data_IF_037632677590
#
_entry.id   IF_037632677590
#
_cell.length_a   1.000
_cell.length_b   1.000
_cell.length_c   1.000
_cell.angle_alpha   90.00
_cell.angle_beta   90.00
_cell.angle_gamma   90.00
#
_symmetry.space_group_name_H-M   'P 1'
#
loop_
_entity.id
_entity.type
_entity.pdbx_description
1 polymer ?
#
# COMPACT_ATOMS: atom_id res chain seq x y z
N UNK A 1 76.77 8.67 17.05
CA UNK A 1 76.25 9.74 15.84
C UNK A 1 75.22 10.66 16.43
N UNK A 2 74.98 11.12 17.17
CA UNK A 2 74.77 12.58 17.56
C UNK A 2 74.99 13.63 15.77
N UNK A 3 74.20 14.75 15.84
CA UNK A 3 73.58 15.91 16.21
C UNK A 3 72.48 16.55 15.40
N UNK A 4 72.01 17.26 15.46
CA UNK A 4 71.56 18.31 15.71
C UNK A 4 69.71 18.75 16.21
N UNK A 5 69.66 19.59 17.18
CA UNK A 5 68.50 20.26 17.95
C UNK A 5 68.38 21.76 17.09
N UNK A 6 67.49 22.60 17.07
CA UNK A 6 67.22 23.61 17.35
C UNK A 6 65.15 24.09 17.45
N UNK A 7 64.86 24.77 18.81
CA UNK A 7 63.69 24.96 18.93
C UNK A 7 63.53 26.75 18.94
N UNK A 8 62.28 26.88 19.06
CA UNK A 8 62.18 28.18 19.33
C UNK A 8 60.27 28.10 20.05
N UNK A 9 60.08 29.09 20.71
CA UNK A 9 58.90 29.22 21.39
C UNK A 9 57.71 29.77 20.51
N UNK A 10 56.50 29.89 20.96
CA UNK A 10 55.59 30.84 21.23
C UNK A 10 55.65 31.88 21.40
N UNK A 11 54.73 33.19 21.37
CA UNK A 11 53.02 33.08 22.28
C UNK A 11 52.02 34.10 21.17
N UNK A 12 50.82 33.27 22.05
CA UNK A 12 49.49 34.26 22.36
C UNK A 12 48.77 34.95 21.13
N UNK A 13 46.97 34.46 20.82
CA UNK A 13 46.14 35.65 20.91
C UNK A 13 44.93 34.62 20.89
N UNK A 14 44.20 34.39 21.70
CA UNK A 14 42.91 34.98 22.42
C UNK A 14 41.94 34.16 21.92
N UNK A 15 41.19 33.20 22.32
CA UNK A 15 39.75 33.32 23.05
C UNK A 15 38.74 33.87 22.27
N UNK A 16 37.59 33.93 21.55
CA UNK A 16 36.14 34.60 21.66
C UNK A 16 35.25 33.69 20.91
N UNK A 17 34.30 32.92 21.46
CA UNK A 17 32.67 32.59 20.66
C UNK A 17 32.41 31.38 21.44
N UNK A 18 31.83 31.35 22.90
CA UNK A 18 31.41 30.70 23.70
C UNK A 18 30.53 31.64 24.69
N UNK A 19 29.50 32.48 23.85
CA UNK A 19 28.76 33.09 24.32
C UNK A 19 27.56 33.85 23.76
N UNK A 20 26.60 33.26 23.26
CA UNK A 20 25.43 33.86 22.90
C UNK A 20 24.12 32.69 22.84
N UNK A 21 23.68 31.03 23.86
CA UNK A 21 22.81 30.39 23.51
C UNK A 21 22.22 30.12 25.15
N UNK A 22 22.64 31.32 25.65
CA UNK A 22 22.03 31.21 27.57
C UNK A 22 21.67 32.56 27.60
N UNK A 23 20.85 33.39 26.84
CA UNK A 23 19.75 33.92 27.54
C UNK A 23 18.52 34.33 26.31
N UNK A 24 17.35 33.35 26.59
CA UNK A 24 16.05 33.50 26.18
C UNK A 24 15.48 33.11 26.87
N UNK A 25 15.21 32.20 27.64
CA UNK A 25 14.01 31.60 28.34
C UNK A 25 13.62 32.28 29.86
N UNK A 26 12.80 33.00 29.36
CA UNK A 26 11.43 33.93 30.35
C UNK A 26 10.81 34.98 29.87
N UNK A 27 9.88 34.07 28.37
CA UNK A 27 8.98 35.30 28.44
C UNK A 27 7.97 34.66 27.33
N UNK A 28 7.18 33.36 28.00
CA UNK A 28 6.28 33.49 27.36
C UNK A 28 5.81 32.30 28.23
N UNK A 29 4.71 32.12 28.93
CA UNK A 29 4.19 31.40 30.12
C UNK A 29 2.82 32.24 30.55
N UNK A 30 1.79 31.80 29.55
CA UNK A 30 0.52 32.29 29.76
C UNK A 30 0.30 32.71 28.13
N UNK A 31 -0.48 31.71 27.74
CA UNK A 31 -2.34 31.37 27.62
C UNK A 31 -2.22 29.75 27.43
N UNK A 32 -2.94 29.18 28.02
CA UNK A 32 -3.89 27.96 27.44
C UNK A 32 -5.03 28.66 27.37
N UNK A 33 -5.61 28.51 25.68
CA UNK A 33 -7.11 27.62 25.57
C UNK A 33 -7.16 27.90 23.79
N UNK A 34 -7.45 26.16 23.96
CA UNK A 34 -8.60 26.01 22.59
C UNK A 34 -7.99 26.05 21.42
N UNK A 35 -7.97 25.29 20.18
CA UNK A 35 -8.71 24.71 19.22
C UNK A 35 -7.72 24.51 17.50
N UNK A 36 -8.16 23.69 17.08
CA UNK A 36 -7.70 22.69 15.78
C UNK A 36 -7.41 24.17 14.98
N UNK A 37 -6.53 24.08 14.04
CA UNK A 37 -6.67 24.15 12.10
C UNK A 37 -5.25 23.91 11.54
N UNK A 38 -5.48 22.76 10.74
CA UNK A 38 -4.84 22.70 9.54
C UNK A 38 -4.93 23.01 8.36
N UNK A 39 -4.27 24.10 7.73
CA UNK A 39 -4.37 24.55 6.39
C UNK A 39 -3.69 24.18 5.62
N UNK A 40 -3.49 23.18 4.57
CA UNK A 40 -2.41 23.09 3.64
C UNK A 40 -3.18 23.79 1.74
N UNK A 41 -2.72 24.74 1.73
CA UNK A 41 -2.04 25.28 0.07
C UNK A 41 -0.95 24.99 -0.57
N UNK A 42 -0.86 24.64 -1.48
CA UNK A 42 0.51 24.82 -2.07
C UNK A 42 0.53 25.56 -3.14
N UNK A 43 0.95 27.16 -2.56
CA UNK A 43 1.34 28.20 -3.32
C UNK A 43 2.87 28.11 -3.98
N UNK A 44 3.38 29.05 -5.04
CA UNK A 44 4.73 28.39 -5.68
C UNK A 44 5.65 29.85 -4.95
N UNK A 45 5.99 29.59 -4.08
CA UNK A 45 7.19 29.85 -3.15
C UNK A 45 7.75 28.72 -2.31
N UNK A 46 9.59 28.84 -2.67
CA UNK A 46 10.28 28.07 -2.17
C UNK A 46 10.25 28.43 -0.69
N UNK A 47 10.23 27.09 0.21
CA UNK A 47 10.13 26.79 1.47
C UNK A 47 11.04 27.89 2.70
N UNK A 48 10.87 28.59 3.58
CA UNK A 48 11.61 29.26 4.46
C UNK A 48 11.92 28.48 5.47
N UNK A 49 13.18 29.17 6.36
CA UNK A 49 13.87 28.72 7.18
C UNK A 49 12.54 28.59 8.64
N UNK A 50 11.74 29.36 9.06
CA UNK A 50 10.46 29.55 9.77
C UNK A 50 9.59 28.37 9.56
N UNK A 51 9.19 27.93 7.88
CA UNK A 51 8.29 26.56 7.85
C UNK A 51 9.12 25.43 7.98
N UNK A 52 10.61 25.34 8.13
CA UNK A 52 10.75 24.31 8.46
C UNK A 52 11.22 24.23 9.85
N UNK A 53 11.22 24.72 10.93
CA UNK A 53 11.02 24.66 12.32
C UNK A 53 9.69 24.47 12.94
N UNK A 54 8.58 24.72 11.93
CA UNK A 54 7.19 23.99 12.84
C UNK A 54 7.40 22.20 12.76
N UNK A 55 8.14 22.36 12.04
CA UNK A 55 8.46 20.53 11.45
C UNK A 55 9.51 19.83 12.79
N UNK A 56 10.93 20.30 13.63
CA UNK A 56 11.24 19.81 14.47
C UNK A 56 10.34 19.35 15.54
N UNK A 57 9.85 19.10 15.83
CA UNK A 57 9.23 18.61 17.02
C UNK A 57 8.04 17.33 16.87
N UNK A 58 7.94 17.42 15.66
CA UNK A 58 6.90 15.89 15.60
C UNK A 58 7.75 14.38 15.70
N UNK A 59 7.82 13.44 16.81
CA UNK A 59 8.51 12.24 16.58
C UNK A 59 8.84 11.80 14.66
N UNK A 60 9.68 11.40 14.14
CA UNK A 60 9.76 10.47 12.68
C UNK A 60 8.44 10.10 12.34
N UNK A 61 7.83 10.79 11.00
CA UNK A 61 6.48 10.65 10.86
C UNK A 61 6.10 9.38 9.89
N UNK A 62 5.50 8.45 10.55
CA UNK A 62 5.00 7.26 9.84
C UNK A 62 3.60 7.47 9.13
N UNK A 63 3.20 6.95 8.38
CA UNK A 63 1.66 7.48 7.83
C UNK A 63 1.27 5.62 7.18
N UNK A 64 0.20 5.59 7.36
CA UNK A 64 -1.00 5.25 6.16
C UNK A 64 -0.30 6.15 4.94
N UNK A 65 -0.45 5.33 3.84
CA UNK A 65 -1.16 6.18 2.44
C UNK A 65 -2.23 5.37 1.75
N UNK A 66 -3.08 6.30 0.78
CA UNK A 66 -3.56 5.33 -0.04
C UNK A 66 -4.03 6.32 -0.99
N UNK A 67 -3.97 6.13 -2.38
CA UNK A 67 -4.00 7.04 -3.40
C UNK A 67 -5.79 7.04 -4.26
N UNK A 68 -6.21 7.72 -4.69
CA UNK A 68 -7.51 8.28 -4.93
C UNK A 68 -7.79 9.41 -5.90
N UNK A 69 -7.72 8.78 -6.87
CA UNK A 69 -7.73 9.59 -8.73
C UNK A 69 -9.32 9.80 -8.71
N UNK A 70 -10.15 8.96 -8.15
CA UNK A 70 -11.69 9.70 -8.73
C UNK A 70 -12.54 9.17 -7.65
N UNK A 71 -14.23 9.56 -8.00
CA UNK A 71 -14.58 9.85 -6.83
C UNK A 71 -15.64 8.06 -6.79
N UNK A 72 -15.42 7.49 -7.75
CA UNK A 72 -15.77 6.13 -7.31
C UNK A 72 -15.10 5.09 -6.12
N UNK A 73 -14.16 5.75 -6.07
CA UNK A 73 -12.82 4.76 -4.95
C UNK A 73 -13.13 5.69 -3.65
N UNK A 74 -13.77 6.81 -3.73
CA UNK A 74 -14.57 7.57 -2.21
C UNK A 74 -14.89 6.64 -1.73
N UNK A 75 -15.68 5.65 -1.84
CA UNK A 75 -16.72 4.78 -0.76
C UNK A 75 -15.30 4.13 -0.14
N UNK A 76 -14.27 3.51 -0.75
CA UNK A 76 -13.38 2.63 -0.88
C UNK A 76 -12.51 3.39 0.29
N UNK A 77 -11.97 4.23 0.19
CA UNK A 77 -11.01 5.09 1.07
C UNK A 77 -11.84 5.51 2.01
N UNK A 78 -12.77 6.01 2.15
CA UNK A 78 -13.23 6.08 3.54
C UNK A 78 -13.79 5.30 4.32
N UNK A 79 -14.29 4.16 4.07
CA UNK A 79 -14.51 2.84 4.64
C UNK A 79 -12.72 1.92 5.33
N UNK A 80 -12.12 2.89 4.41
CA UNK A 80 -10.45 1.78 4.54
C UNK A 80 -9.90 3.01 5.73
N UNK A 81 -10.10 4.16 5.97
CA UNK A 81 -9.52 5.65 6.48
C UNK A 81 -10.81 4.57 8.20
N UNK A 82 -12.06 4.49 7.83
CA UNK A 82 -12.98 4.49 8.95
C UNK A 82 -12.15 2.79 9.73
N UNK A 83 -12.23 2.04 9.11
CA UNK A 83 -11.59 0.79 9.63
C UNK A 83 -9.80 0.94 10.43
N UNK A 84 -9.38 1.58 9.67
CA UNK A 84 -7.87 2.14 10.36
C UNK A 84 -7.70 2.08 11.62
N UNK A 85 -8.78 3.85 11.87
CA UNK A 85 -9.35 3.98 12.70
C UNK A 85 -9.90 2.91 14.20
N UNK A 86 -10.71 2.13 13.61
CA UNK A 86 -11.46 1.24 14.32
C UNK A 86 -10.55 0.24 14.71
N UNK A 87 -9.21 -0.11 14.15
CA UNK A 87 -8.42 -1.04 14.73
C UNK A 87 -7.17 -0.81 16.08
N UNK A 88 -7.57 0.65 16.04
CA UNK A 88 -7.30 1.67 17.17
C UNK A 88 -5.57 2.04 16.89
N UNK A 89 -5.54 2.18 15.18
CA UNK A 89 -4.24 2.61 14.94
C UNK A 89 -3.41 3.89 15.33
N UNK A 90 -2.18 3.87 15.82
CA UNK A 90 -1.54 5.27 16.44
C UNK A 90 -0.78 6.12 14.75
N UNK A 91 -1.35 5.90 14.22
CA UNK A 91 -0.84 6.72 12.72
C UNK A 91 -1.80 6.33 11.69
N UNK A 92 -1.88 8.03 11.04
CA UNK A 92 -3.03 8.63 10.27
C UNK A 92 -2.84 8.19 9.37
N UNK A 93 -3.97 8.36 8.53
CA UNK A 93 -3.76 7.99 6.94
C UNK A 93 -4.08 8.75 6.05
N UNK A 94 -3.11 9.06 5.55
CA UNK A 94 -3.02 10.10 4.24
C UNK A 94 -3.55 9.87 2.91
N UNK A 95 -4.23 10.85 2.38
CA UNK A 95 -5.09 10.29 1.38
C UNK A 95 -4.18 11.33 0.37
N UNK A 96 -3.66 10.68 -0.86
CA UNK A 96 -2.62 10.68 -1.88
C UNK A 96 -3.78 11.16 -3.04
N UNK A 97 -3.55 12.54 -3.67
CA UNK A 97 -4.42 12.89 -4.67
C UNK A 97 -3.83 13.50 -5.82
N UNK A 98 -4.37 13.42 -7.35
CA UNK A 98 -3.78 14.17 -8.13
C UNK A 98 -5.02 14.73 -8.95
N UNK A 99 -4.59 16.62 -9.26
CA UNK A 99 -5.20 17.53 -9.70
C UNK A 99 -7.09 17.17 -10.14
N UNK A 100 -6.77 16.11 -11.17
CA UNK A 100 -7.89 14.93 -11.01
C UNK A 100 -9.07 14.93 -10.19
N UNK A 101 -8.47 15.20 -9.07
CA UNK A 101 -9.83 14.48 -8.18
C UNK A 101 -10.47 15.97 -8.05
N UNK A 102 -12.03 15.71 -7.72
CA UNK A 102 -13.02 16.49 -7.64
C UNK A 102 -12.86 17.62 -6.19
N UNK A 103 -12.87 18.67 -6.12
CA UNK A 103 -13.34 19.02 -4.89
C UNK A 103 -14.00 18.94 -3.98
N UNK A 104 -14.79 18.07 -4.28
CA UNK A 104 -16.20 17.38 -3.67
C UNK A 104 -15.43 16.27 -3.02
N UNK A 105 -14.65 15.75 -3.45
CA UNK A 105 -13.73 14.56 -3.02
C UNK A 105 -13.24 15.08 -1.75
N UNK A 106 -12.32 16.08 -2.37
CA UNK A 106 -11.43 16.98 -0.78
C UNK A 106 -12.02 17.55 0.29
N UNK A 107 -13.48 18.14 -0.05
CA UNK A 107 -14.53 18.47 0.85
C UNK A 107 -14.76 17.22 1.83
N UNK A 108 -14.88 16.04 1.06
CA UNK A 108 -15.78 14.79 2.26
C UNK A 108 -14.73 14.20 3.20
N UNK A 109 -12.71 14.06 2.15
CA UNK A 109 -11.92 13.82 2.94
C UNK A 109 -11.97 15.04 4.89
N UNK A 110 -11.63 16.68 4.39
CA UNK A 110 -12.04 17.65 5.30
C UNK A 110 -12.66 17.35 5.72
N UNK A 111 -13.98 17.15 6.03
CA UNK A 111 -15.36 16.38 6.68
C UNK A 111 -14.64 15.50 8.02
N UNK A 112 -13.70 14.79 7.78
CA UNK A 112 -13.48 13.78 8.31
C UNK A 112 -12.02 13.83 8.69
N UNK A 113 -11.41 14.82 8.83
CA UNK A 113 -10.21 15.35 9.57
C UNK A 113 -9.27 14.34 8.80
N UNK A 114 -9.57 13.95 7.32
CA UNK A 114 -8.48 12.54 6.58
C UNK A 114 -7.30 13.73 6.02
N UNK A 115 -6.14 13.61 6.20
CA UNK A 115 -5.23 14.62 5.34
C UNK A 115 -4.78 14.39 4.26
N UNK A 116 -4.87 14.86 3.35
CA UNK A 116 -5.13 14.74 1.72
C UNK A 116 -3.58 15.25 1.21
N UNK A 117 -3.01 15.04 0.05
CA UNK A 117 -1.59 15.41 0.27
C UNK A 117 -1.74 15.16 -1.48
N UNK A 118 -1.47 16.22 -2.26
CA UNK A 118 -1.48 16.19 -3.68
C UNK A 118 -0.17 15.98 -3.96
N UNK A 119 -0.06 14.95 -5.18
CA UNK A 119 1.01 13.94 -5.78
C UNK A 119 0.87 14.64 -7.33
N UNK A 120 1.90 14.61 -8.02
CA UNK A 120 1.98 14.59 -9.39
C UNK A 120 1.55 13.19 -9.95
N UNK A 121 0.67 13.18 -11.21
CA UNK A 121 0.23 12.07 -12.02
C UNK A 121 1.53 11.35 -12.43
N UNK A 122 1.55 9.95 -12.47
CA UNK A 122 2.87 9.67 -12.89
C UNK A 122 2.11 9.00 -14.45
N UNK A 123 2.63 8.88 -15.81
CA UNK A 123 2.41 8.27 -16.76
C UNK A 123 3.92 8.15 -17.46
N UNK A 124 4.19 6.65 -18.35
CA UNK A 124 5.28 6.99 -19.16
C UNK A 124 4.91 7.81 -20.41
N UNK A 125 6.09 8.08 -20.03
CA UNK A 125 6.54 9.22 -21.25
C UNK A 125 6.26 8.62 -23.12
N UNK A 126 5.87 7.38 -23.10
CA UNK A 126 6.23 5.93 -24.10
C UNK A 126 5.68 5.11 -23.76
N UNK A 127 5.06 4.32 -24.40
CA UNK A 127 4.61 2.74 -24.52
C UNK A 127 2.79 2.43 -24.63
N UNK A 128 2.60 1.14 -24.60
CA UNK A 128 1.08 0.57 -24.27
C UNK A 128 0.52 1.15 -23.18
N UNK A 129 -0.79 1.92 -23.98
CA UNK A 129 -1.93 2.27 -23.03
C UNK A 129 -2.68 0.73 -22.73
N UNK A 130 -3.17 1.07 -21.52
CA UNK A 130 -3.58 -0.06 -20.87
C UNK A 130 -5.41 -0.06 -21.69
N UNK A 131 -6.15 -0.28 -23.38
CA UNK A 131 -7.08 0.06 -23.25
C UNK A 131 -7.95 -0.94 -23.12
N UNK A 132 -7.73 -2.43 -22.56
CA UNK A 132 -8.43 -3.57 -21.93
C UNK A 132 -8.61 -3.19 -20.62
N UNK A 133 -8.35 -2.39 -19.93
CA UNK A 133 -8.42 -1.91 -18.17
C UNK A 133 -8.01 -0.41 -18.33
N UNK A 134 -8.54 0.59 -18.60
CA UNK A 134 -8.19 1.91 -18.29
C UNK A 134 -7.61 2.25 -16.93
N UNK A 135 -8.49 2.04 -15.94
CA UNK A 135 -7.77 1.75 -14.78
C UNK A 135 -6.32 1.45 -14.20
N UNK A 136 -6.09 0.66 -15.22
CA UNK A 136 -4.03 0.76 -14.94
C UNK A 136 -3.46 1.94 -15.68
N UNK A 137 -4.22 2.77 -16.01
CA UNK A 137 -3.13 3.94 -16.52
C UNK A 137 -2.96 4.85 -15.21
N UNK A 138 -3.96 4.93 -14.54
CA UNK A 138 -3.64 5.74 -12.82
C UNK A 138 -2.93 4.89 -12.42
N UNK A 139 -2.26 3.52 -12.19
CA UNK A 139 -1.74 2.88 -11.23
C UNK A 139 -0.31 3.39 -10.60
N UNK A 140 -0.01 3.85 -12.25
CA UNK A 140 1.74 4.07 -11.61
C UNK A 140 2.01 5.37 -10.53
N UNK A 141 0.90 6.31 -10.45
CA UNK A 141 0.52 7.55 -9.93
C UNK A 141 0.73 6.85 -8.29
N UNK A 142 0.67 5.82 -7.92
CA UNK A 142 0.84 5.23 -6.35
C UNK A 142 2.33 4.67 -5.98
N UNK A 143 3.24 4.60 -7.24
CA UNK A 143 4.44 4.93 -7.00
C UNK A 143 5.35 6.03 -6.82
N UNK A 144 4.12 6.92 -6.55
CA UNK A 144 4.87 8.35 -6.06
C UNK A 144 5.22 8.60 -4.36
N UNK A 145 4.68 7.09 -3.75
CA UNK A 145 4.92 6.95 -2.47
C UNK A 145 6.57 6.71 -1.77
N UNK A 146 7.31 6.09 -2.84
CA UNK A 146 8.50 6.26 -3.02
C UNK A 146 9.33 7.38 -2.77
N UNK A 147 8.49 8.52 -3.30
CA UNK A 147 9.46 10.08 -3.02
C UNK A 147 8.94 10.44 -2.03
N UNK A 148 8.20 10.16 -1.36
CA UNK A 148 7.56 10.83 0.00
C UNK A 148 8.44 10.62 0.77
N UNK A 149 9.67 11.47 0.82
CA UNK A 149 10.84 11.53 2.08
C UNK A 149 10.94 12.53 2.98
N UNK A 150 9.55 13.21 3.17
CA UNK A 150 9.20 14.13 4.36
C UNK A 150 8.69 12.79 5.29
N UNK A 151 8.77 11.50 5.05
CA UNK A 151 8.12 10.87 6.00
C UNK A 151 9.29 9.91 6.07
N UNK A 152 9.46 9.02 7.19
CA UNK A 152 10.39 7.75 7.15
C UNK A 152 9.98 5.90 7.25
N UNK A 153 8.49 6.49 6.89
CA UNK A 153 7.71 5.13 6.42
C UNK A 153 6.42 5.74 5.88
N UNK A 154 6.35 5.06 4.69
CA UNK A 154 4.79 5.07 4.17
C UNK A 154 4.23 3.31 4.00
N UNK A 155 3.58 2.84 4.58
CA UNK A 155 2.77 1.66 4.04
C UNK A 155 1.72 2.30 3.07
N UNK A 156 1.99 2.30 2.18
CA UNK A 156 0.73 2.10 1.02
C UNK A 156 -0.17 0.87 1.13
N UNK A 157 -1.50 0.99 1.08
CA UNK A 157 -2.62 0.74 0.77
C UNK A 157 -3.39 0.91 -0.26
N UNK A 158 -4.16 0.29 -1.12
CA UNK A 158 -4.87 0.24 -2.43
C UNK A 158 -6.39 0.52 -1.50
N UNK A 159 -7.27 1.68 -2.00
CA UNK A 159 -8.32 2.45 -1.36
C UNK A 159 -9.82 1.33 -1.63
N UNK A 160 -9.42 -0.04 -2.09
CA UNK A 160 -10.20 -0.99 -2.08
C UNK A 160 -10.13 -2.12 -1.09
N UNK A 161 -9.41 -1.78 0.22
CA UNK A 161 -8.87 -2.57 1.19
C UNK A 161 -9.82 -2.20 2.58
N UNK A 162 -9.82 -3.22 3.31
CA UNK A 162 -10.43 -2.67 4.77
C UNK A 162 -9.50 -3.48 5.60
N UNK A 163 -9.30 -2.89 6.95
CA UNK A 163 -8.48 -3.45 8.06
C UNK A 163 -9.49 -4.18 9.24
N UNK A 164 -8.93 -5.33 9.57
CA UNK A 164 -9.94 -5.82 10.56
C UNK A 164 -8.95 -6.26 11.73
N UNK A 165 -8.04 -5.74 12.26
CA UNK A 165 -7.10 -6.26 13.18
C UNK A 165 -5.44 -5.56 12.98
N UNK A 166 -5.17 -4.77 13.98
CA UNK A 166 -4.01 -4.23 14.33
C UNK A 166 -3.18 -4.65 13.69
N UNK A 167 -2.38 -3.76 12.86
CA UNK A 167 -1.15 -4.46 11.89
C UNK A 167 0.11 -2.64 12.19
N UNK A 168 0.34 -1.86 12.97
CA UNK A 168 0.77 -1.24 13.19
C UNK A 168 2.58 -1.67 13.19
N UNK A 169 2.38 -3.03 13.41
CA UNK A 169 3.61 -3.61 13.48
C UNK A 169 4.74 -3.38 11.95
N UNK A 170 3.81 -3.35 10.91
CA UNK A 170 4.32 -2.87 9.87
C UNK A 170 5.05 -1.87 9.95
N UNK A 171 5.26 -0.67 10.57
CA UNK A 171 5.50 0.66 10.88
C UNK A 171 7.45 0.44 11.38
N UNK A 172 7.02 -0.76 12.23
CA UNK A 172 8.40 -1.27 12.49
C UNK A 172 9.25 -2.12 12.15
N UNK A 173 8.86 -2.97 10.72
CA UNK A 173 9.70 -3.77 9.93
C UNK A 173 10.94 -2.92 9.47
N UNK A 174 11.94 -4.16 9.46
CA UNK A 174 13.36 -3.72 9.05
C UNK A 174 13.60 -3.56 7.41
N UNK A 175 13.72 -2.84 7.56
CA UNK A 175 14.21 -2.76 5.46
C UNK A 175 15.84 -1.79 5.38
N UNK A 176 16.32 -2.07 4.68
CA UNK A 176 17.52 -1.29 4.24
C UNK A 176 17.62 0.05 4.36
N UNK A 177 18.47 0.64 4.00
CA UNK A 177 18.37 1.96 4.65
C UNK A 177 18.03 2.20 3.26
N UNK A 178 17.39 4.31 3.23
CA UNK A 178 16.54 4.52 1.84
C UNK A 178 17.76 4.55 0.84
N UNK A 179 19.26 4.85 1.27
CA UNK A 179 20.43 5.00 -0.20
C UNK A 179 20.71 3.57 -0.63
N UNK A 180 20.50 2.77 -0.02
CA UNK A 180 21.17 1.42 -0.52
C UNK A 180 20.05 0.44 -1.30
N UNK A 181 19.34 0.85 -2.12
CA UNK A 181 18.65 0.12 -3.33
C UNK A 181 19.39 -1.14 -3.88
N UNK A 182 20.74 -1.22 -3.70
CA UNK A 182 21.56 -2.57 -4.04
C UNK A 182 20.97 -3.60 -3.31
N UNK A 183 20.62 -3.26 -1.81
CA UNK A 183 20.27 -4.48 -0.76
C UNK A 183 19.06 -5.12 -0.98
N UNK A 184 18.73 -6.12 -0.30
CA UNK A 184 17.97 -7.16 -0.89
C UNK A 184 16.24 -7.26 -0.04
N UNK A 185 16.34 -5.81 0.82
CA UNK A 185 14.93 -5.55 1.42
C UNK A 185 14.85 -3.93 1.50
N UNK A 186 14.64 -3.41 0.33
CA UNK A 186 14.04 -2.09 -0.24
C UNK A 186 12.80 -1.82 0.06
N UNK A 187 11.99 -2.53 -0.43
CA UNK A 187 10.40 -2.70 0.49
C UNK A 187 9.92 -3.78 0.79
N UNK A 188 8.59 -3.70 1.30
CA UNK A 188 7.79 -4.92 1.73
C UNK A 188 6.83 -5.16 0.86
N UNK A 189 6.29 -6.19 0.63
CA UNK A 189 5.03 -6.44 0.12
C UNK A 189 4.16 -7.97 0.45
N UNK A 190 3.20 -8.53 -0.54
CA UNK A 190 3.02 -9.60 -0.81
C UNK A 190 2.77 -10.33 -1.85
N UNK A 191 2.74 -11.53 -2.25
CA UNK A 191 3.10 -12.25 -3.27
C UNK A 191 1.39 -11.89 -4.22
N UNK A 192 1.77 -11.76 -5.33
CA UNK A 192 0.93 -11.98 -6.41
C UNK A 192 0.19 -13.42 -6.61
N UNK A 193 -1.23 -13.62 -7.00
CA UNK A 193 -1.67 -15.02 -6.77
C UNK A 193 -2.24 -15.08 -8.27
N UNK A 194 -1.13 -15.82 -8.42
CA UNK A 194 -1.48 -16.72 -10.28
C UNK A 194 -2.45 -17.41 -10.08
N UNK A 195 -3.32 -17.47 -9.45
CA UNK A 195 -4.37 -18.17 -10.15
C UNK A 195 -5.14 -18.13 -11.07
N UNK A 196 -5.69 -17.08 -11.23
CA UNK A 196 -6.72 -16.15 -12.42
C UNK A 196 -7.97 -17.57 -12.14
N UNK A 197 -8.95 -17.53 -11.70
CA UNK A 197 -10.19 -18.00 -11.01
C UNK A 197 -11.29 -17.78 -11.95
N UNK A 198 -11.21 -16.67 -12.30
CA UNK A 198 -12.11 -15.30 -13.18
C UNK A 198 -11.87 -16.09 -14.88
N UNK A 199 -10.55 -16.45 -15.00
CA UNK A 199 -10.51 -17.26 -16.61
C UNK A 199 -10.38 -15.68 -17.33
N UNK A 200 -9.33 -15.10 -16.95
CA UNK A 200 -9.26 -13.39 -17.30
C UNK A 200 -8.28 -13.70 -18.40
N UNK A 201 -8.84 -13.63 -19.75
CA UNK A 201 -7.77 -13.77 -21.39
C UNK A 201 -6.96 -12.50 -21.32
N UNK A 202 -6.83 -11.46 -20.94
CA UNK A 202 -5.54 -10.60 -20.42
C UNK A 202 -4.46 -10.97 -19.31
N UNK A 203 -4.95 -12.28 -18.82
CA UNK A 203 -3.93 -12.54 -17.76
C UNK A 203 -2.76 -13.78 -18.39
N UNK A 204 -1.37 -13.76 -17.82
CA UNK A 204 -0.55 -13.70 -18.20
C UNK A 204 -0.94 -15.78 -18.44
N UNK A 205 -0.41 -16.33 -19.81
CA UNK A 205 -0.58 -17.39 -19.93
C UNK A 205 -0.16 -18.75 -18.70
N UNK A 206 0.81 -18.57 -18.26
CA UNK A 206 1.22 -19.38 -16.64
C UNK A 206 0.88 -19.49 -15.57
N UNK A 207 -0.35 -18.25 -15.74
CA UNK A 207 -1.35 -17.98 -14.65
C UNK A 207 -2.03 -19.14 -14.45
N UNK A 208 -2.12 -20.06 -14.95
CA UNK A 208 -3.05 -21.45 -15.30
C UNK A 208 -2.40 -22.23 -15.78
N UNK A 209 -2.66 -23.61 -15.01
CA UNK A 209 -2.71 -24.79 -15.76
C UNK A 209 -3.55 -25.29 -16.73
N UNK A 210 -3.51 -25.66 -18.17
CA UNK A 210 -4.48 -26.13 -18.81
C UNK A 210 -5.93 -27.16 -18.61
N UNK A 211 -6.64 -27.77 -19.49
CA UNK A 211 -7.80 -28.35 -19.32
C UNK A 211 -6.67 -30.08 -18.52
N UNK A 212 -8.08 -30.31 -17.93
CA UNK A 212 -7.39 -31.55 -17.05
C UNK A 212 -7.19 -33.05 -18.16
N UNK A 213 -6.87 -33.60 -18.07
CA UNK A 213 -6.10 -34.93 -18.36
C UNK A 213 -7.63 -35.87 -18.86
N UNK A 214 -8.16 -36.78 -19.60
CA UNK A 214 -9.09 -37.47 -19.36
C UNK A 214 -9.57 -38.37 -18.35
N UNK A 215 -8.62 -38.58 -17.94
CA UNK A 215 -8.31 -39.31 -16.36
C UNK A 215 -8.89 -38.96 -15.77
N UNK A 216 -8.58 -37.61 -15.44
CA UNK A 216 -9.11 -36.87 -14.40
C UNK A 216 -10.60 -36.44 -14.62
N UNK A 217 -10.64 -35.56 -15.61
CA UNK A 217 -12.00 -35.11 -16.07
C UNK A 217 -13.46 -36.51 -15.95
N UNK A 218 -12.70 -38.07 -15.98
CA UNK A 218 -13.45 -39.03 -16.05
C UNK A 218 -13.36 -39.36 -14.15
N UNK A 219 -12.91 -39.05 -13.52
CA UNK A 219 -12.55 -39.21 -12.14
C UNK A 219 -13.79 -37.99 -11.26
N UNK A 220 -13.64 -36.75 -11.97
CA UNK A 220 -14.37 -35.68 -11.53
C UNK A 220 -15.84 -35.89 -12.28
N UNK A 221 -16.39 -36.41 -13.07
CA UNK A 221 -17.67 -36.77 -13.32
C UNK A 221 -18.00 -38.31 -12.08
N UNK A 222 -17.04 -38.27 -11.19
CA UNK A 222 -18.35 -38.98 -10.38
C UNK A 222 -18.43 -38.48 -9.03
N UNK A 223 -17.42 -37.15 -8.68
CA UNK A 223 -17.73 -36.74 -7.83
C UNK A 223 -18.35 -34.78 -8.18
N UNK A 224 -19.18 -34.63 -8.10
CA UNK A 224 -19.70 -32.87 -8.64
C UNK A 224 -19.29 -32.22 -7.77
N UNK A 225 -18.03 -32.08 -7.56
CA UNK A 225 -17.22 -30.69 -6.94
C UNK A 225 -16.58 -30.48 -7.99
N UNK A 226 -16.41 -28.96 -7.82
CA UNK A 226 -15.79 -27.70 -8.73
C UNK A 226 -14.20 -27.79 -9.28
N UNK A 227 -13.97 -28.04 -10.10
CA UNK A 227 -12.66 -28.30 -10.87
C UNK A 227 -11.75 -27.89 -10.95
N UNK A 228 -10.79 -27.19 -10.25
CA UNK A 228 -10.38 -26.02 -10.51
C UNK A 228 -8.74 -26.19 -9.44
N UNK A 229 -8.20 -26.28 -10.71
CA UNK A 229 -6.60 -26.80 -10.01
C UNK A 229 -6.11 -25.51 -9.41
N UNK A 230 -5.41 -25.82 -8.33
CA UNK A 230 -4.49 -24.19 -7.86
C UNK A 230 -2.82 -24.70 -8.90
N UNK A 231 -2.66 -23.56 -9.63
CA UNK A 231 -1.44 -23.57 -9.76
C UNK A 231 -0.43 -24.14 -9.27
N UNK A 232 0.57 -24.82 -9.66
CA UNK A 232 2.19 -25.47 -8.78
C UNK A 232 3.03 -23.78 -8.81
N UNK A 233 3.19 -22.79 -9.69
CA UNK A 233 3.50 -21.87 -9.84
C UNK A 233 2.98 -20.69 -9.33
N UNK A 234 2.07 -20.53 -8.35
CA UNK A 234 1.41 -19.82 -7.61
C UNK A 234 2.21 -19.99 -6.10
N UNK A 235 2.97 -18.74 -5.40
CA UNK A 235 3.53 -18.62 -4.27
C UNK A 235 3.20 -18.89 -3.53
N UNK A 236 1.76 -19.28 -2.92
CA UNK A 236 0.90 -19.58 -2.00
C UNK A 236 0.64 -20.74 -2.00
N UNK A 237 0.78 -21.51 -3.12
CA UNK A 237 0.78 -22.98 -3.36
C UNK A 237 1.26 -23.88 -2.26
N UNK A 238 2.73 -23.58 -2.24
CA UNK A 238 3.67 -24.46 -1.13
C UNK A 238 3.68 -24.04 -0.16
N UNK A 239 2.22 -23.19 0.29
CA UNK A 239 2.66 -23.24 2.09
C UNK A 239 0.92 -23.76 2.55
N UNK A 240 0.16 -24.82 1.43
CA UNK A 240 -0.74 -25.67 2.01
C UNK A 240 -0.37 -26.78 2.74
N UNK A 241 0.74 -27.30 2.32
CA UNK A 241 1.51 -28.36 3.51
C UNK A 241 1.76 -28.12 5.16
N UNK A 242 1.58 -26.81 5.51
CA UNK A 242 1.47 -25.77 6.37
C UNK A 242 0.64 -24.34 6.48
N UNK A 243 -0.49 -24.50 6.99
CA UNK A 243 -1.40 -23.77 6.77
C UNK A 243 -1.20 -22.80 7.80
N UNK A 244 -1.04 -23.16 9.20
CA UNK A 244 -0.77 -21.57 10.16
C UNK A 244 0.75 -21.30 9.93
N UNK A 245 1.79 -21.89 9.36
CA UNK A 245 2.69 -21.15 9.16
C UNK A 245 2.74 -20.00 7.91
N UNK A 246 1.62 -20.59 6.99
CA UNK A 246 0.99 -18.94 6.05
C UNK A 246 0.44 -18.14 6.58
N UNK A 247 -0.36 -17.74 7.95
CA UNK A 247 -0.17 -16.84 8.86
C UNK A 247 0.62 -15.93 9.41
N UNK A 248 2.17 -16.46 9.76
CA UNK A 248 3.34 -15.65 9.93
C UNK A 248 4.04 -15.81 9.61
N UNK A 249 4.12 -16.26 8.23
CA UNK A 249 5.69 -16.43 7.30
C UNK A 249 4.97 -16.13 6.10
N UNK A 250 5.80 -15.64 4.76
CA UNK A 250 5.36 -15.93 3.57
C UNK A 250 7.07 -16.35 3.14
N UNK A 251 6.70 -16.95 1.95
CA UNK A 251 7.78 -17.21 1.13
C UNK A 251 8.72 -16.35 0.70
N UNK A 252 9.85 -17.13 0.06
CA UNK A 252 10.93 -16.20 -0.29
C UNK A 252 10.28 -15.22 -1.90
N UNK A 253 10.78 -13.84 -1.88
CA UNK A 253 10.45 -13.41 -3.27
C UNK A 253 10.52 -14.15 -4.56
N UNK A 254 11.44 -14.89 -4.56
CA UNK A 254 11.34 -15.88 -6.09
C UNK A 254 10.38 -17.20 -6.46
N UNK A 255 9.52 -17.10 -4.95
CA UNK A 255 8.84 -18.48 -5.34
C UNK A 255 7.35 -18.12 -6.33
N UNK A 256 7.01 -19.01 -7.35
CA UNK A 256 6.10 -19.02 -7.57
C UNK A 256 6.45 -18.12 -8.78
N UNK A 257 5.80 -17.21 -9.42
CA UNK A 257 5.67 -16.55 -10.42
C UNK A 257 7.20 -15.38 -10.05
N UNK A 258 7.52 -15.33 -8.63
CA UNK A 258 8.71 -14.18 -8.82
C UNK A 258 7.89 -13.16 -8.51
N UNK A 259 6.48 -12.83 -8.08
CA UNK A 259 5.88 -11.30 -8.48
C UNK A 259 5.26 -11.02 -7.30
N UNK A 260 5.30 -10.04 -7.27
CA UNK A 260 4.22 -8.92 -5.47
C UNK A 260 2.73 -8.46 -6.33
N UNK A 261 2.35 -8.22 -5.19
CA UNK A 261 1.08 -7.66 -5.30
C UNK A 261 1.18 -6.62 -4.79
N UNK A 262 1.27 -5.48 -5.54
CA UNK A 262 1.24 -3.69 -5.35
C UNK A 262 0.84 -2.79 -4.28
N UNK A 263 -0.70 -3.66 -3.99
CA UNK A 263 -1.88 -3.24 -3.51
C UNK A 263 -1.45 -2.68 -1.62
N UNK A 264 -0.42 -3.44 -1.40
CA UNK A 264 0.15 -3.08 -0.14
C UNK A 264 1.78 -3.05 -0.49
N UNK A 265 2.68 -1.93 0.13
CA UNK A 265 3.82 -1.40 -0.16
C UNK A 265 4.22 -0.97 1.64
N UNK A 266 5.35 -1.77 1.69
CA UNK A 266 5.80 -0.80 3.24
C UNK A 266 6.95 -0.62 2.96
N UNK A 267 7.63 1.23 2.93
CA UNK A 267 8.79 1.37 1.94
C UNK A 267 8.98 2.29 3.34
N UNK A 268 10.24 3.00 2.98
CA UNK A 268 11.49 3.77 3.35
C UNK A 268 11.30 4.68 2.41
N UNK A 269 11.11 5.72 2.25
CA UNK A 269 10.91 6.50 1.32
C UNK A 269 12.70 7.13 0.39
N UNK A 270 12.59 6.78 -0.66
CA UNK A 270 13.65 7.07 -1.05
C UNK A 270 13.88 7.68 -2.49
N UNK A 271 14.38 8.51 -2.83
CA UNK A 271 14.71 9.65 -4.26
C UNK A 271 15.39 8.30 -5.01
N UNK A 272 16.32 7.60 -4.96
CA UNK A 272 17.48 6.74 -6.08
C UNK A 272 16.51 5.59 -6.29
N UNK A 273 15.38 4.93 -5.05
CA UNK A 273 14.33 4.03 -5.69
C UNK A 273 13.51 4.62 -6.44
N UNK A 274 12.38 5.59 -6.64
CA UNK A 274 12.09 6.32 -7.19
C UNK A 274 12.58 6.89 -8.54
N UNK A 275 13.75 6.98 -8.31
CA UNK A 275 14.62 7.35 -9.67
C UNK A 275 14.21 6.01 -10.84
N UNK A 276 15.13 5.08 -10.01
CA UNK A 276 14.67 3.56 -10.62
C UNK A 276 13.30 3.23 -11.35
N UNK A 277 12.85 3.43 -10.29
CA UNK A 277 11.24 3.23 -10.92
C UNK A 277 10.74 4.13 -11.96
N UNK A 278 10.96 5.43 -11.97
CA UNK A 278 10.59 6.25 -13.05
C UNK A 278 11.52 5.76 -14.21
N UNK A 279 12.50 5.55 -14.12
CA UNK A 279 13.17 5.35 -15.22
C UNK A 279 12.95 4.20 -15.97
N UNK A 280 12.32 3.17 -15.42
CA UNK A 280 11.31 1.81 -15.69
C UNK A 280 10.22 2.04 -16.38
N UNK A 281 9.46 3.53 -15.78
CA UNK A 281 8.09 3.75 -16.68
C UNK A 281 8.57 4.27 -17.35
N UNK A 282 9.47 4.90 -18.15
CA UNK A 282 9.72 5.05 -19.06
C UNK A 282 10.90 4.48 -20.36
N UNK A 283 10.76 3.34 -19.81
CA UNK A 283 11.66 2.09 -20.59
C UNK A 283 9.82 1.34 -21.52
N UNK A 284 9.69 1.56 -22.64
CA UNK A 284 8.93 0.84 -23.20
C UNK A 284 9.39 -1.55 -23.15
N UNK A 285 10.46 -1.48 -23.14
CA UNK A 285 11.07 -3.12 -23.10
C UNK A 285 10.69 -3.39 -21.75
N UNK A 286 10.40 -2.01 -20.55
CA UNK A 286 9.81 -2.99 -19.41
C UNK A 286 8.19 -3.01 -19.53
N UNK A 287 7.35 -1.98 -20.19
CA UNK A 287 6.47 -1.36 -19.47
C UNK A 287 5.59 -2.45 -20.86
N UNK A 288 6.01 -2.21 -21.68
CA UNK A 288 5.08 -3.53 -22.93
C UNK A 288 5.15 -4.68 -21.98
N UNK A 289 5.61 -5.20 -21.94
CA UNK A 289 5.71 -7.00 -21.36
C UNK A 289 4.90 -6.81 -20.13
N UNK A 290 4.19 -6.22 -19.12
CA UNK A 290 3.83 -6.09 -18.22
C UNK A 290 1.94 -5.82 -18.12
N UNK A 291 1.36 -7.29 -18.10
CA UNK A 291 -0.27 -7.22 -18.14
C UNK A 291 -1.06 -6.30 -16.55
N UNK A 292 -0.06 -6.07 -15.63
CA UNK A 292 0.06 -6.07 -14.21
C UNK A 292 1.06 -4.76 -14.24
N UNK A 293 0.35 -3.37 -14.54
CA UNK A 293 1.44 -1.79 -14.64
C UNK A 293 2.37 -2.06 -13.38
N UNK A 294 2.09 -1.99 -12.34
CA UNK A 294 2.89 -1.30 -11.00
C UNK A 294 3.60 -2.49 -10.31
N UNK A 295 2.65 -3.85 -10.26
CA UNK A 295 3.15 -5.14 -9.49
C UNK A 295 4.10 -5.22 -10.45
N UNK A 296 3.88 -5.47 -11.79
CA UNK A 296 4.98 -6.55 -12.83
C UNK A 296 6.47 -5.17 -12.69
N UNK A 297 6.17 -4.20 -12.97
CA UNK A 297 7.27 -3.43 -12.71
C UNK A 297 8.10 -3.31 -11.62
N UNK A 298 7.60 -3.16 -10.36
CA UNK A 298 8.50 -3.32 -9.41
C UNK A 298 9.16 -4.81 -9.07
N UNK A 299 8.40 -5.58 -9.63
CA UNK A 299 9.05 -7.28 -9.42
C UNK A 299 10.49 -6.91 -10.51
N UNK A 300 10.20 -6.51 -11.47
CA UNK A 300 11.45 -6.36 -12.50
C UNK A 300 11.86 -5.88 -12.10
N UNK A 301 12.14 -4.64 -11.88
CA UNK A 301 12.79 -3.43 -11.36
C UNK A 301 13.64 -3.95 -9.96
N UNK A 302 13.24 -4.72 -9.50
CA UNK A 302 13.75 -5.07 -7.59
C UNK A 302 13.25 -6.63 -7.30
N UNK A 303 13.43 -7.25 -8.36
CA UNK A 303 14.09 -8.78 -8.39
C UNK A 303 14.61 -9.19 -7.74
N UNK A 304 14.06 -9.83 -6.57
CA UNK A 304 14.50 -11.08 -5.32
C UNK A 304 15.14 -9.82 -4.10
N UNK A 305 14.87 -8.36 -4.53
CA UNK A 305 15.46 -7.16 -3.28
C UNK A 305 13.91 -6.45 -2.35
N UNK A 306 12.95 -7.44 -2.43
CA UNK A 306 11.86 -6.97 -1.44
C UNK A 306 11.55 -8.05 -0.79
N UNK A 307 11.21 -7.63 0.65
CA UNK A 307 10.96 -8.24 2.04
C UNK A 307 9.07 -8.98 1.91
N UNK A 308 9.12 -10.70 1.16
CA UNK A 308 7.48 -10.98 1.33
C UNK A 308 7.19 -10.87 2.63
N UNK A 309 5.47 -10.56 2.87
CA UNK A 309 4.64 -10.37 3.90
C UNK A 309 3.26 -11.58 3.90
N UNK A 310 3.26 -12.41 4.79
CA UNK A 310 2.36 -13.48 5.31
C UNK A 310 0.98 -12.53 4.23
N UNK A 311 -0.11 -13.65 4.18
CA UNK A 311 -0.56 -13.15 2.96
C UNK A 311 -2.10 -12.43 4.19
N UNK A 312 -1.79 -12.65 5.34
CA UNK A 312 -3.03 -11.70 6.18
C UNK A 312 -2.84 -10.36 6.45
N UNK A 313 -1.84 -9.54 5.58
CA UNK A 313 -1.49 -8.14 5.74
C UNK A 313 -1.94 -7.82 3.90
N UNK A 314 -2.19 -8.70 2.93
CA UNK A 314 -3.07 -8.28 2.12
C UNK A 314 -3.87 -9.59 1.64
N UNK A 315 -4.89 -9.85 1.89
CA UNK A 315 -5.63 -11.08 1.84
C UNK A 315 -5.99 -10.57 0.61
N UNK A 316 -6.03 -11.24 -0.36
CA UNK A 316 -6.70 -10.77 -1.53
C UNK A 316 -7.88 -12.05 -1.91
N UNK A 317 -9.17 -11.23 -1.70
CA UNK A 317 -9.95 -11.94 -1.14
C UNK A 317 -10.66 -13.09 -2.08
N UNK A 318 -9.98 -13.40 -3.29
CA UNK A 318 -10.10 -14.68 -3.78
C UNK A 318 -9.27 -15.88 -3.18
N UNK A 319 -8.55 -15.38 -2.46
CA UNK A 319 -8.03 -16.93 -1.46
C UNK A 319 -9.11 -17.54 -0.69
N UNK A 320 -9.99 -16.85 -0.35
CA UNK A 320 -10.57 -17.33 0.76
C UNK A 320 -11.62 -18.12 -0.75
N UNK A 321 -11.69 -17.97 -1.88
CA UNK A 321 -12.92 -18.87 -2.49
C UNK A 321 -12.21 -20.32 -2.45
N UNK A 322 -13.35 -21.05 -2.20
CA UNK A 322 -13.09 -22.72 -2.63
C UNK A 322 -12.55 -22.91 -3.36
N UNK A 323 -11.37 -23.87 -3.96
CA UNK A 323 -10.37 -24.20 -4.74
C UNK A 323 -9.32 -23.64 -4.98
N UNK A 324 -9.30 -22.06 -4.50
CA UNK A 324 -8.27 -20.67 -4.84
C UNK A 324 -6.72 -21.56 -3.69
N UNK A 325 -7.11 -20.93 -2.48
CA UNK A 325 -6.37 -21.02 -1.58
C UNK A 325 -7.32 -21.30 -0.20
N UNK A 326 -7.94 -21.52 -0.03
CA UNK A 326 -9.22 -21.72 1.14
C UNK A 326 -8.48 -22.58 2.40
N UNK A 327 -7.51 -23.38 1.71
CA UNK A 327 -7.01 -24.86 2.67
C UNK A 327 -5.85 -23.33 3.87
N UNK A 328 -5.14 -22.68 3.02
CA UNK A 328 -4.25 -21.28 4.24
C UNK A 328 -5.32 -20.25 4.62
N UNK A 329 -6.58 -20.19 4.11
CA UNK A 329 -7.00 -18.93 4.80
C UNK A 329 -7.72 -18.98 6.33
N UNK A 330 -7.65 -18.00 6.97
CA UNK A 330 -8.37 -18.26 8.38
C UNK A 330 -8.60 -16.45 8.78
N UNK A 331 -10.33 -16.51 9.01
CA UNK A 331 -10.83 -15.72 9.04
C UNK A 331 -10.79 -14.86 9.88
N UNK A 332 -9.79 -15.24 10.99
CA UNK A 332 -9.50 -15.11 12.67
C UNK A 332 -8.12 -14.34 12.85
N UNK A 333 -7.46 -14.46 11.42
CA UNK A 333 -5.88 -14.46 11.08
C UNK A 333 -6.03 -12.99 9.98
N UNK A 334 -6.95 -12.82 9.44
CA UNK A 334 -6.81 -11.71 8.48
C UNK A 334 -6.91 -10.36 8.92
N UNK A 335 -5.99 -9.41 8.47
CA UNK A 335 -5.58 -8.26 9.27
C UNK A 335 -6.02 -7.49 8.08
N UNK A 336 -6.10 -7.64 6.52
CA UNK A 336 -6.62 -6.27 5.71
C UNK A 336 -6.90 -7.53 4.55
N UNK A 337 -8.32 -7.43 3.95
CA UNK A 337 -8.59 -7.98 3.11
C UNK A 337 -8.45 -6.84 1.76
N UNK A 338 -8.64 -7.64 0.77
CA UNK A 338 -8.07 -6.57 -0.40
C UNK A 338 -8.95 -7.27 -1.47
N UNK A 339 -9.96 -6.15 -1.83
CA UNK A 339 -10.78 -6.41 -2.89
C UNK A 339 -10.90 -6.39 -4.49
N UNK A 340 -9.70 -7.22 -4.63
CA UNK A 340 -9.34 -6.95 -6.41
C UNK A 340 -10.50 -6.78 -7.23
N UNK A 341 -9.93 -6.78 -8.41
CA UNK A 341 -10.85 -6.80 -9.51
C UNK A 341 -11.82 -5.68 -10.24
N UNK A 342 -12.86 -5.77 -10.58
CA UNK A 342 -13.88 -4.23 -10.74
C UNK A 342 -15.01 -4.37 -9.67
N UNK A 343 -15.74 -5.61 -9.86
CA UNK A 343 -16.56 -5.65 -8.71
C UNK A 343 -16.41 -5.22 -7.24
N UNK A 344 -16.27 -4.51 -6.92
CA UNK A 344 -16.28 -3.16 -5.90
C UNK A 344 -17.44 -3.46 -4.50
N UNK A 345 -17.22 -3.74 -3.46
CA UNK A 345 -18.28 -3.80 -2.40
C UNK A 345 -19.20 -2.66 -2.75
N UNK A 346 -18.80 -1.60 -2.76
CA UNK A 346 -19.73 -0.36 -3.22
C UNK A 346 -20.22 -0.18 -3.97
N UNK A 347 -19.95 -0.90 -5.29
CA UNK A 347 -21.43 -1.22 -6.41
C UNK A 347 -22.36 -1.52 -6.10
N UNK A 348 -22.58 -2.79 -5.47
CA UNK A 348 -23.97 -3.49 -5.20
C UNK A 348 -24.17 -3.98 -3.96
N UNK A 349 -24.78 -4.10 -3.07
CA UNK A 349 -25.32 -4.15 -1.77
C UNK A 349 -26.37 -5.40 -1.61
N UNK A 350 -26.40 -5.77 -3.60
CA UNK A 350 -27.09 -7.20 -3.96
C UNK A 350 -26.18 -8.02 -4.51
N UNK A 351 -25.55 -9.23 -3.78
CA UNK A 351 -25.68 -10.48 -4.76
C UNK A 351 -27.02 -10.89 -5.06
N UNK A 352 -27.13 -10.75 -6.37
CA UNK A 352 -29.17 -11.65 -6.92
C UNK A 352 -29.41 -12.70 -6.17
N UNK A 353 -30.05 -12.92 -5.40
CA UNK A 353 -30.55 -13.97 -4.34
C UNK A 353 -30.89 -15.01 -5.16
N UNK A 354 -30.97 -15.02 -6.20
CA UNK A 354 -30.86 -16.04 -6.98
C UNK A 354 -29.72 -16.88 -7.84
N UNK A 355 -28.95 -15.51 -7.61
CA UNK A 355 -27.15 -16.14 -8.03
C UNK A 355 -26.17 -16.64 -6.36
N UNK A 356 -26.57 -17.27 -6.04
CA UNK A 356 -26.24 -18.13 -4.39
C UNK A 356 -26.92 -19.04 -5.13
N UNK A 357 -25.62 -19.76 -6.23
CA UNK A 357 -25.74 -21.40 -6.54
C UNK A 357 -24.37 -21.98 -5.99
N UNK A 358 -23.42 -21.27 -5.63
CA UNK A 358 -22.08 -21.66 -6.25
C UNK A 358 -21.39 -21.24 -4.56
N UNK A 359 -20.59 -21.99 -3.69
CA UNK A 359 -19.71 -22.24 -2.91
C UNK A 359 -18.81 -20.62 -3.24
N UNK A 360 -18.19 -20.43 -4.06
CA UNK A 360 -17.45 -19.28 -3.99
C UNK A 360 -18.28 -18.24 -4.19
N UNK A 361 -19.75 -17.62 -4.51
CA UNK A 361 -20.02 -16.59 -4.36
C UNK A 361 -20.86 -16.43 -3.10
N UNK A 362 -20.72 -17.63 -2.07
CA UNK A 362 -20.66 -17.06 -0.70
C UNK A 362 -19.54 -16.67 -0.03
N UNK A 363 -18.21 -17.03 -0.23
CA UNK A 363 -17.09 -16.38 0.41
C UNK A 363 -17.44 -15.18 -0.40
N UNK A 364 -17.48 -14.58 -1.48
CA UNK A 364 -17.41 -13.17 -1.77
C UNK A 364 -18.61 -12.69 -1.00
N UNK A 365 -20.07 -12.79 -1.02
CA UNK A 365 -20.75 -12.65 -0.18
C UNK A 365 -20.37 -12.24 0.99
N UNK A 366 -19.36 -13.01 1.89
CA UNK A 366 -19.02 -13.04 3.85
C UNK A 366 -18.18 -12.07 3.59
N UNK A 367 -17.18 -11.96 2.59
CA UNK A 367 -16.23 -10.72 2.17
C UNK A 367 -16.82 -9.72 2.55
N UNK A 368 -17.87 -9.02 1.43
CA UNK A 368 -18.56 -8.18 0.63
C UNK A 368 -19.46 -7.82 2.24
N UNK A 369 -19.90 -8.32 2.81
CA UNK A 369 -20.64 -8.13 4.34
C UNK A 369 -19.07 -7.27 5.44
N UNK A 370 -18.35 -8.13 5.40
CA UNK A 370 -17.09 -6.97 6.54
C UNK A 370 -17.09 -6.31 5.86
N UNK A 371 -17.35 -6.04 4.63
CA UNK A 371 -17.02 -4.24 3.84
C UNK A 371 -18.47 -3.28 4.61
N UNK A 372 -19.36 -3.99 3.91
CA UNK A 372 -20.49 -3.44 4.47
C UNK A 372 -20.97 -3.29 5.58
N UNK A 373 -20.49 -3.74 6.61
CA UNK A 373 -20.74 -3.95 7.99
C UNK A 373 -20.08 -2.62 8.54
N UNK A 374 -18.69 -2.22 8.22
CA UNK A 374 -18.13 -1.63 8.15
C UNK A 374 -18.28 0.21 8.38
N UNK A 375 -18.99 0.15 6.00
CA UNK A 375 -19.15 1.14 5.95
C UNK A 375 -20.47 1.66 6.80
N UNK A 376 -21.28 0.66 6.88
CA UNK A 376 -22.94 0.84 7.42
C UNK A 376 -22.60 1.40 8.80
N UNK A 377 -21.48 1.38 9.88
CA UNK A 377 -21.11 1.73 10.96
C UNK A 377 -20.58 3.02 10.82
N UNK A 378 -19.73 3.16 9.65
CA UNK A 378 -19.02 4.72 9.73
C UNK A 378 -20.34 5.44 8.99
N UNK A 379 -21.09 5.45 8.37
CA UNK A 379 -22.38 6.01 8.17
C UNK A 379 -23.11 6.71 9.33
N UNK A 380 -23.46 5.74 10.35
CA UNK A 380 -23.93 5.82 10.96
C UNK A 380 -23.28 6.75 12.21
N UNK A 381 -22.15 6.81 12.59
CA UNK A 381 -21.31 7.65 13.21
C UNK A 381 -21.38 8.45 12.58
N UNK A 382 -21.10 9.12 11.30
CA UNK A 382 -20.74 10.13 10.87
C UNK A 382 -21.78 11.48 10.43
N UNK A 383 -23.33 10.62 9.93
CA UNK A 383 -24.69 11.13 10.16
C UNK A 383 -25.24 11.59 11.68
N UNK A 384 -24.42 11.11 12.26
CA UNK A 384 -25.46 11.80 14.02
C UNK A 384 -24.15 12.53 14.10
N UNK A 385 -23.21 12.83 13.09
CA UNK A 385 -22.27 14.44 13.31
C UNK A 385 -22.46 15.29 12.27
N UNK A 386 -23.54 14.88 11.37
CA UNK A 386 -24.16 15.54 10.29
C UNK A 386 -22.96 15.54 8.84
N UNK A 387 -22.24 14.64 8.95
CA UNK A 387 -21.19 14.54 7.93
C UNK A 387 -21.40 13.09 6.88
N UNK A 388 -21.75 13.42 5.72
CA UNK A 388 -22.10 12.99 4.25
C UNK A 388 -21.19 12.78 3.62
N UNK A 389 -21.03 11.66 2.63
CA UNK A 389 -20.23 11.07 1.64
C UNK A 389 -20.22 12.16 0.35
N UNK A 390 -21.08 12.99 0.43
CA UNK A 390 -20.82 14.52 -0.58
C UNK A 390 -21.03 13.64 -2.12
N UNK A 391 -21.31 12.53 -1.95
CA UNK A 391 -21.56 11.96 -3.94
C UNK A 391 -22.89 12.21 -4.18
#
# INVERSE_FOLDING_TARGET
MARSRHSVRSPVFCRSRARFYALQTRRQKQICDHSYRIDFTPSPHFLTPSDVRQWQQVPAMRVWASLITNLNYLPGLLTLAYSIQKVGSQYPLVALYTDALPASALAALDARGIPARRVPHLSPSSGKRYADDPRFDDTWTKLVAFSLVEFDRVVLLDSDMIVRKQFDELMALELDAPDNTSGHRVFASTHACACNPLKKRHYPKNWYFGPWSLAEVMRAFVNTRTLFRIPENCAYTSQHSSPEDAQVAATPPSSGVGMLNSGLLVINPSIDAFTLIVQAINNPEITDKHDFPDQGLLSEVFEGRWVPLPYIYNALKTLRWRTVHDTIWRDDQVKIVHYIFAKKPWTSRTLDEKDVTTEWEASDKLLHEWWWQLDDERKRIEKERGVVDGL
#
